data_IF_006202386777
#
_entry.id   IF_006202386777
#
_cell.length_a   1.000
_cell.length_b   1.000
_cell.length_c   1.000
_cell.angle_alpha   90.00
_cell.angle_beta   90.00
_cell.angle_gamma   90.00
#
_symmetry.space_group_name_H-M   'P 1'
#
loop_
_entity.id
_entity.type
_entity.pdbx_description
1 polymer ?
#
# COMPACT_ATOMS: atom_id res chain seq x y z
N UNK A 1 -14.96 9.78 7.68
CA UNK A 1 -14.11 8.63 7.19
C UNK A 1 -14.40 8.66 5.42
N UNK A 2 -15.00 8.67 4.98
CA UNK A 2 -15.49 8.69 3.61
C UNK A 2 -14.72 9.10 2.45
N UNK A 3 -14.33 10.71 3.09
CA UNK A 3 -13.67 11.44 2.31
C UNK A 3 -12.08 10.96 1.99
N UNK A 4 -11.53 10.20 3.09
CA UNK A 4 -9.93 9.85 3.25
C UNK A 4 -10.34 8.08 2.96
N UNK A 5 -11.26 7.63 2.46
CA UNK A 5 -11.22 6.73 1.52
C UNK A 5 -11.39 6.62 0.01
N UNK A 6 -12.20 7.77 -0.32
CA UNK A 6 -11.91 8.52 -1.76
C UNK A 6 -10.66 8.81 -2.07
N UNK A 7 -10.51 9.77 -1.24
CA UNK A 7 -8.97 10.55 -1.36
C UNK A 7 -7.82 9.19 -1.58
N UNK A 8 -8.27 8.40 -0.54
CA UNK A 8 -7.12 7.03 -0.85
C UNK A 8 -7.34 6.49 -2.79
N UNK A 9 -8.50 5.94 -2.48
CA UNK A 9 -9.03 5.58 -3.93
C UNK A 9 -8.44 6.16 -5.17
N UNK A 10 -8.42 7.58 -5.11
CA UNK A 10 -7.77 8.90 -6.37
C UNK A 10 -6.43 8.81 -6.43
N UNK A 11 -5.71 8.70 -5.04
CA UNK A 11 -3.81 8.17 -5.16
C UNK A 11 -3.44 7.06 -5.56
N UNK A 12 -4.22 5.86 -5.66
CA UNK A 12 -4.20 4.65 -6.14
C UNK A 12 -4.33 5.22 -7.36
N UNK A 13 -5.53 5.54 -7.85
CA UNK A 13 -6.06 4.90 -9.14
C UNK A 13 -5.54 6.12 -10.68
N UNK A 14 -5.14 6.82 -10.09
CA UNK A 14 -4.54 8.38 -10.64
C UNK A 14 -3.17 8.57 -10.71
N UNK A 15 -2.48 7.36 -10.37
CA UNK A 15 -1.33 7.08 -10.17
C UNK A 15 -0.35 7.42 -11.52
N UNK A 16 0.22 8.74 -11.71
CA UNK A 16 0.96 8.87 -13.15
C UNK A 16 1.93 9.42 -12.83
N UNK A 17 3.01 9.25 -13.56
CA UNK A 17 3.99 10.16 -13.61
C UNK A 17 4.42 10.31 -14.76
N UNK A 18 5.84 11.40 -15.14
CA UNK A 18 6.72 11.68 -15.97
C UNK A 18 7.94 11.09 -16.17
N UNK A 19 8.19 10.41 -17.29
CA UNK A 19 9.89 10.00 -17.66
C UNK A 19 10.08 10.24 -19.02
N UNK A 20 11.15 10.67 -18.40
CA UNK A 20 11.85 10.80 -20.25
C UNK A 20 10.55 11.53 -21.43
N UNK A 21 10.40 12.37 -20.83
CA UNK A 21 9.12 13.64 -21.69
C UNK A 21 7.70 12.44 -21.80
N UNK A 22 7.70 11.63 -21.16
CA UNK A 22 6.24 10.74 -21.44
C UNK A 22 5.30 10.50 -20.13
N UNK A 23 4.63 10.56 -20.44
CA UNK A 23 3.75 10.13 -18.94
C UNK A 23 3.37 8.75 -18.73
N UNK A 24 3.34 8.21 -17.93
CA UNK A 24 3.24 6.79 -17.43
C UNK A 24 1.89 6.55 -16.60
N UNK A 25 1.45 5.37 -16.60
CA UNK A 25 0.13 5.64 -15.49
C UNK A 25 0.71 3.88 -14.91
N UNK A 26 0.79 3.98 -13.51
CA UNK A 26 1.50 2.84 -13.01
C UNK A 26 0.17 2.29 -12.86
N UNK A 27 0.16 1.15 -12.90
CA UNK A 27 -1.31 0.12 -12.93
C UNK A 27 -1.24 -1.45 -12.41
N UNK A 28 0.09 -1.04 -11.17
CA UNK A 28 0.29 -2.32 -9.99
C UNK A 28 0.91 -1.48 -8.86
N UNK A 29 0.47 -1.06 -7.65
CA UNK A 29 0.76 -0.66 -6.45
C UNK A 29 0.83 1.22 -6.28
N UNK A 30 1.74 1.66 -5.55
CA UNK A 30 1.49 2.85 -5.63
C UNK A 30 2.86 3.26 -6.11
N UNK A 31 3.43 4.90 -5.73
CA UNK A 31 4.12 5.28 -6.58
C UNK A 31 5.05 5.21 -5.08
N UNK A 32 6.44 5.01 -5.34
CA UNK A 32 7.16 5.19 -3.73
C UNK A 32 7.69 6.37 -3.23
N UNK A 33 7.66 7.15 -4.35
CA UNK A 33 7.85 8.72 -3.44
C UNK A 33 6.35 9.51 -3.40
N UNK A 34 5.35 8.71 -3.51
CA UNK A 34 3.74 9.52 -3.14
C UNK A 34 3.88 9.58 -1.38
N UNK A 35 3.53 10.38 -0.13
CA UNK A 35 3.79 10.35 0.71
C UNK A 35 2.67 9.37 1.32
N UNK A 36 1.68 9.35 0.19
CA UNK A 36 0.70 8.51 1.08
C UNK A 36 0.56 7.27 0.84
N UNK A 37 1.17 6.86 -0.44
CA UNK A 37 1.28 5.15 -0.97
C UNK A 37 2.40 4.46 0.38
N UNK A 38 3.58 5.06 0.62
CA UNK A 38 3.74 4.50 2.09
C UNK A 38 2.63 4.07 3.24
N UNK A 39 2.05 4.86 3.93
CA UNK A 39 1.26 4.44 4.74
C UNK A 39 -0.09 3.61 4.49
N UNK A 40 -0.19 3.50 2.78
CA UNK A 40 -1.02 2.59 2.63
C UNK A 40 -0.57 0.90 1.84
N UNK A 41 0.73 1.09 1.94
CA UNK A 41 1.31 -0.04 2.15
C UNK A 41 1.57 -0.48 3.08
N UNK A 42 1.78 0.24 4.52
CA UNK A 42 2.02 -0.46 5.93
C UNK A 42 0.43 -0.62 6.04
N UNK A 43 -0.41 -0.91 6.07
CA UNK A 43 -1.94 -0.71 6.27
C UNK A 43 -2.11 -2.05 5.12
N UNK A 44 -1.77 -2.54 4.17
CA UNK A 44 -1.97 -3.00 3.02
C UNK A 44 -1.09 -4.90 3.98
N UNK A 45 0.32 -4.26 4.15
CA UNK A 45 0.70 -5.31 5.18
C UNK A 45 0.35 -5.82 6.06
N UNK A 46 0.30 -4.79 7.00
CA UNK A 46 -0.05 -5.41 8.37
C UNK A 46 -1.69 -6.33 8.12
N UNK A 47 -2.68 -5.78 7.27
CA UNK A 47 -3.41 -6.83 7.02
C UNK A 47 -3.05 -8.40 6.47
N UNK A 48 -2.56 -8.31 5.80
CA UNK A 48 -1.85 -9.38 5.06
C UNK A 48 -0.82 -10.38 6.19
N UNK A 49 -0.42 -9.65 6.73
CA UNK A 49 0.21 -10.52 7.57
C UNK A 49 0.15 -10.79 8.66
N UNK A 50 -1.43 -10.46 9.07
CA UNK A 50 -2.00 -11.30 10.23
C UNK A 50 -3.20 -12.16 9.70
N UNK A 51 -3.36 -12.12 8.20
CA UNK A 51 -4.29 -13.57 7.26
C UNK A 51 -3.24 -14.46 7.35
N UNK A 52 -1.34 -14.54 6.75
CA UNK A 52 -1.14 -15.08 6.48
C UNK A 52 0.02 -15.55 7.36
N UNK A 53 0.26 -15.03 8.39
CA UNK A 53 1.62 -14.50 9.19
C UNK A 53 0.86 -15.66 9.89
N UNK A 54 -0.20 -14.77 10.93
CA UNK A 54 -0.33 -15.29 12.25
C UNK A 54 -1.35 -16.54 12.03
N UNK A 55 -1.84 -16.88 10.90
CA UNK A 55 -2.40 -18.14 10.71
C UNK A 55 -1.76 -19.20 10.74
N UNK A 56 -0.38 -19.34 10.60
CA UNK A 56 0.77 -20.13 10.37
C UNK A 56 1.56 -20.26 11.49
N UNK A 57 1.61 -19.56 12.45
CA UNK A 57 2.69 -19.19 13.32
C UNK A 57 2.54 -19.94 14.65
N UNK A 58 2.81 -21.17 15.28
CA UNK A 58 2.87 -21.72 16.67
C UNK A 58 2.96 -20.75 17.70
N UNK A 59 1.89 -20.65 18.29
CA UNK A 59 1.30 -19.71 19.20
C UNK A 59 2.43 -19.06 19.84
N UNK A 60 3.96 -18.99 20.24
CA UNK A 60 4.77 -18.76 20.95
C UNK A 60 5.98 -18.02 20.20
N UNK A 61 6.04 -17.75 18.79
CA UNK A 61 6.70 -16.74 18.14
C UNK A 61 6.55 -15.47 17.79
N UNK A 62 6.33 -14.75 18.44
CA UNK A 62 6.37 -12.88 18.17
C UNK A 62 7.12 -12.54 17.26
N UNK A 63 6.91 -12.15 15.89
CA UNK A 63 7.37 -10.96 15.18
C UNK A 63 6.87 -10.25 15.02
N UNK A 64 7.72 -9.32 15.32
CA UNK A 64 7.09 -7.66 15.06
C UNK A 64 8.24 -6.71 15.78
N UNK A 65 8.81 -6.01 15.10
CA UNK A 65 9.94 -5.00 15.35
C UNK A 65 10.65 -5.01 16.62
#
# INVERSE_FOLDING_TARGET
IDTIVELARIVLQANAFVYNKKFYRQIIGGAMGSAFTLTLANIFMWKWERQTILSKLASHELYGR
#
